data_IF_059280869627
#
_entry.id   IF_059280869627
#
_cell.length_a   1.000
_cell.length_b   1.000
_cell.length_c   1.000
_cell.angle_alpha   90.00
_cell.angle_beta   90.00
_cell.angle_gamma   90.00
#
_symmetry.space_group_name_H-M   'P 1'
#
loop_
_entity.id
_entity.type
_entity.pdbx_description
1 polymer ?
#
# COMPACT_ATOMS: atom_id res chain seq x y z
N UNK A 1 -18.12 64.67 9.84
CA UNK A 1 -17.16 63.04 10.45
C UNK A 1 -17.55 61.78 9.32
N UNK A 2 -16.53 61.57 9.33
CA UNK A 2 -16.38 60.57 8.29
C UNK A 2 -16.76 58.77 8.90
N UNK A 3 -17.53 58.39 8.30
CA UNK A 3 -17.82 56.89 8.55
C UNK A 3 -17.75 56.21 7.16
N UNK A 4 -16.50 55.48 7.22
CA UNK A 4 -15.75 54.61 6.04
C UNK A 4 -15.92 53.38 6.68
N UNK A 5 -16.45 52.21 7.43
CA UNK A 5 -16.35 50.73 7.05
C UNK A 5 -16.95 50.13 6.19
N UNK A 6 -16.41 50.48 4.57
CA UNK A 6 -16.33 49.42 3.84
C UNK A 6 -15.65 48.27 4.14
N UNK A 7 -16.32 46.85 4.94
CA UNK A 7 -15.60 45.68 5.26
C UNK A 7 -15.21 45.33 3.92
N UNK A 8 -13.66 45.26 3.83
CA UNK A 8 -13.07 44.74 2.58
C UNK A 8 -13.09 43.10 3.30
N UNK A 9 -14.33 42.27 2.70
CA UNK A 9 -14.90 41.14 2.55
C UNK A 9 -13.18 40.42 1.79
N UNK A 10 -12.06 40.72 1.39
CA UNK A 10 -10.94 40.63 0.46
C UNK A 10 -10.78 38.54 0.78
N UNK A 11 -11.93 38.10 0.71
CA UNK A 11 -11.65 36.60 -0.37
C UNK A 11 -10.49 36.80 -1.77
N UNK A 12 -9.28 36.20 -1.05
CA UNK A 12 -8.25 36.33 -1.57
C UNK A 12 -8.41 35.28 -3.07
N UNK A 13 -8.47 36.16 -4.35
CA UNK A 13 -8.64 35.16 -5.50
C UNK A 13 -7.95 34.53 -5.56
N UNK A 14 -7.54 32.94 -5.33
CA UNK A 14 -6.78 31.76 -5.29
C UNK A 14 -6.30 31.40 -7.18
N UNK A 15 -7.34 32.21 -7.85
CA UNK A 15 -7.17 31.72 -9.25
C UNK A 15 -6.12 32.74 -9.91
N UNK A 16 -5.78 34.19 -9.02
CA UNK A 16 -4.14 34.95 -8.81
C UNK A 16 -3.17 33.93 -8.90
N UNK A 17 -3.19 32.70 -7.93
CA UNK A 17 -1.68 31.84 -8.23
C UNK A 17 -1.47 31.46 -9.57
N UNK A 18 0.25 31.56 -10.02
CA UNK A 18 0.68 30.91 -11.13
C UNK A 18 0.07 29.32 -11.41
N UNK A 19 0.19 28.79 -9.93
CA UNK A 19 -0.14 27.32 -9.97
C UNK A 19 -1.50 27.03 -10.47
N UNK A 20 -2.76 27.52 -10.29
CA UNK A 20 -4.14 27.72 -10.58
C UNK A 20 -4.41 27.79 -12.14
N UNK A 21 -3.24 28.88 -12.37
CA UNK A 21 -3.67 29.43 -13.95
C UNK A 21 -2.96 28.01 -15.06
N UNK A 22 -2.32 27.49 -14.37
CA UNK A 22 -2.10 25.60 -15.16
C UNK A 22 -3.19 25.28 -15.53
N UNK A 23 -3.68 24.54 -16.41
CA UNK A 23 -3.86 23.53 -16.90
C UNK A 23 -4.58 22.44 -15.87
N UNK A 24 -5.69 21.68 -15.05
CA UNK A 24 -5.77 20.38 -14.41
C UNK A 24 -4.86 19.77 -14.40
N UNK A 25 -4.16 19.33 -15.69
CA UNK A 25 -3.63 17.89 -16.13
C UNK A 25 -1.95 18.29 -15.45
N UNK A 26 -1.52 19.56 -15.98
CA UNK A 26 -0.28 19.61 -15.46
C UNK A 26 -0.28 20.17 -13.78
N UNK A 27 -1.38 20.14 -13.09
CA UNK A 27 -1.64 20.48 -11.69
C UNK A 27 -1.68 19.12 -11.32
N UNK A 28 -2.04 18.38 -12.22
CA UNK A 28 -2.09 16.91 -11.51
C UNK A 28 -0.95 16.58 -11.62
N UNK A 29 0.31 16.61 -12.42
CA UNK A 29 1.73 15.97 -12.43
C UNK A 29 2.55 16.26 -11.36
N UNK A 30 2.43 18.11 -11.16
CA UNK A 30 2.82 18.68 -9.99
C UNK A 30 2.23 17.78 -8.88
N UNK A 31 1.21 17.89 -8.22
CA UNK A 31 0.90 17.14 -7.71
C UNK A 31 1.14 15.29 -6.98
N UNK A 32 1.53 14.55 -8.48
CA UNK A 32 1.98 13.62 -7.94
C UNK A 32 3.71 13.77 -7.74
N UNK A 33 4.35 14.40 -8.88
CA UNK A 33 5.77 14.75 -8.21
C UNK A 33 5.85 15.24 -6.56
N UNK A 34 4.90 15.64 -6.13
CA UNK A 34 5.39 15.97 -4.51
C UNK A 34 4.67 14.93 -3.62
N UNK A 35 3.71 14.03 -4.34
CA UNK A 35 2.55 13.35 -3.31
C UNK A 35 2.94 11.85 -3.49
N UNK A 36 3.68 11.43 -4.74
CA UNK A 36 3.59 10.02 -4.69
C UNK A 36 5.12 9.67 -4.03
N UNK A 37 4.99 8.22 -3.66
CA UNK A 37 5.77 8.44 -2.92
C UNK A 37 6.62 6.66 -3.79
N UNK A 38 8.23 7.14 -4.35
CA UNK A 38 8.78 5.89 -5.23
C UNK A 38 9.68 5.59 -3.98
N UNK A 39 9.33 4.15 -3.45
CA UNK A 39 10.48 3.65 -2.77
C UNK A 39 11.65 3.46 -3.90
N UNK A 40 12.79 4.52 -3.02
CA UNK A 40 14.08 4.13 -3.91
C UNK A 40 14.67 3.02 -3.66
N UNK A 41 14.87 1.86 -5.37
CA UNK A 41 15.68 0.63 -5.06
C UNK A 41 16.91 0.99 -4.61
N UNK A 42 17.49 0.13 -3.56
CA UNK A 42 18.88 0.39 -2.94
C UNK A 42 20.04 -0.17 -4.02
N UNK A 43 19.97 0.36 -5.42
CA UNK A 43 20.37 -0.25 -6.85
C UNK A 43 21.35 1.11 -7.14
N UNK A 44 21.39 2.26 -6.78
CA UNK A 44 22.32 3.64 -7.36
C UNK A 44 22.97 4.27 -6.49
N UNK A 45 23.66 3.25 -5.52
CA UNK A 45 25.27 4.07 -5.05
C UNK A 45 25.86 3.39 -4.51
N UNK A 46 26.90 2.64 -5.48
CA UNK A 46 27.84 1.66 -5.34
C UNK A 46 29.11 2.73 -5.53
N UNK A 47 29.07 4.25 -6.09
CA UNK A 47 30.30 4.64 -6.35
C UNK A 47 30.40 6.19 -5.05
N UNK A 48 30.23 6.03 -4.15
CA UNK A 48 30.88 6.83 -2.84
C UNK A 48 31.86 6.55 -2.16
N UNK A 49 32.78 6.16 -2.43
CA UNK A 49 34.46 5.70 -1.52
C UNK A 49 34.68 7.09 -1.45
N UNK A 50 35.14 7.16 -0.53
CA UNK A 50 35.80 7.56 0.83
C UNK A 50 37.11 9.12 -0.09
N UNK A 51 35.93 9.71 1.23
CA UNK A 51 36.79 11.30 1.81
C UNK A 51 36.68 11.43 3.00
N UNK A 52 38.04 11.23 4.17
CA UNK A 52 37.94 11.91 5.69
C UNK A 52 37.94 13.49 5.71
N UNK A 53 37.30 14.01 6.52
CA UNK A 53 37.25 15.36 7.28
C UNK A 53 37.12 16.29 6.81
N UNK A 54 36.58 17.72 7.26
CA UNK A 54 36.74 17.89 9.21
C UNK A 54 34.82 18.88 9.43
N UNK A 55 34.83 18.72 10.60
CA UNK A 55 33.74 19.49 11.05
C UNK A 55 33.41 21.27 10.62
N UNK A 56 32.06 21.33 10.08
CA UNK A 56 31.73 22.60 10.51
C UNK A 56 30.17 22.65 10.49
N UNK A 57 29.69 23.27 12.07
CA UNK A 57 28.50 22.94 11.92
C UNK A 57 27.54 23.39 11.52
N UNK A 58 26.50 22.81 10.62
CA UNK A 58 25.42 23.08 10.03
C UNK A 58 24.44 21.97 10.13
N UNK A 59 23.32 22.07 10.81
CA UNK A 59 22.01 21.60 10.98
C UNK A 59 21.41 20.42 9.67
N UNK A 60 22.21 19.70 8.97
CA UNK A 60 21.69 18.96 7.67
C UNK A 60 22.40 17.92 8.08
N UNK A 61 21.80 17.36 8.64
CA UNK A 61 21.90 15.30 9.02
C UNK A 61 21.52 15.07 7.70
N UNK A 62 22.31 14.81 6.78
CA UNK A 62 21.80 13.73 5.24
C UNK A 62 22.44 12.51 5.81
N UNK A 63 22.04 11.28 6.65
CA UNK A 63 21.75 10.48 6.52
C UNK A 63 21.30 9.69 6.93
N UNK A 64 20.23 9.59 6.26
CA UNK A 64 18.91 8.28 5.68
C UNK A 64 17.89 9.03 4.86
N UNK A 65 17.70 9.50 3.97
CA UNK A 65 16.49 10.20 2.91
C UNK A 65 15.41 9.50 3.66
N UNK A 66 15.13 10.79 4.06
CA UNK A 66 13.61 10.67 4.46
C UNK A 66 12.36 10.56 3.15
N UNK A 67 11.32 9.65 3.30
CA UNK A 67 10.58 10.04 2.13
C UNK A 67 9.90 11.10 1.79
N UNK A 68 10.05 12.10 0.99
CA UNK A 68 9.66 13.39 1.16
C UNK A 68 8.75 13.60 0.32
N UNK A 69 7.63 13.30 1.30
CA UNK A 69 6.16 13.36 0.92
C UNK A 69 5.57 15.09 1.34
N UNK A 70 5.37 15.50 0.41
CA UNK A 70 4.90 17.09 0.44
C UNK A 70 3.50 17.33 1.21
N UNK A 71 2.89 16.35 1.87
CA UNK A 71 1.37 16.48 2.09
C UNK A 71 0.94 18.11 3.16
N UNK A 72 1.87 18.48 3.22
CA UNK A 72 1.63 20.22 3.75
C UNK A 72 1.01 20.87 2.79
N UNK A 73 1.32 20.43 1.59
CA UNK A 73 0.27 20.84 0.48
C UNK A 73 -1.19 21.17 0.26
N UNK A 74 -1.23 19.89 0.85
CA UNK A 74 -3.33 19.61 1.44
C UNK A 74 -3.50 20.48 2.21
N UNK A 75 -2.81 21.45 3.28
CA UNK A 75 -3.76 22.44 3.64
C UNK A 75 -3.46 24.05 3.47
N UNK A 76 -2.49 23.78 2.24
CA UNK A 76 -2.83 25.38 2.19
C UNK A 76 -4.00 25.77 1.35
N UNK A 77 -4.77 25.54 0.54
CA UNK A 77 -5.84 25.92 0.16
C UNK A 77 -7.09 24.90 -0.28
N UNK A 78 -8.65 24.95 -0.37
CA UNK A 78 -9.48 23.92 -0.80
C UNK A 78 -9.18 23.26 -2.19
N UNK A 79 -8.80 23.98 -3.17
CA UNK A 79 -8.47 23.88 -4.77
C UNK A 79 -7.12 22.75 -4.42
N UNK A 80 -6.36 23.16 -4.00
CA UNK A 80 -4.52 21.52 -3.71
C UNK A 80 -5.57 21.02 -2.87
N UNK A 81 -6.69 21.21 -1.78
CA UNK A 81 -7.00 19.99 -0.92
C UNK A 81 -7.50 19.16 -2.09
N UNK A 82 -8.84 19.22 -2.44
CA UNK A 82 -9.43 18.62 -3.50
C UNK A 82 -8.89 18.05 -4.57
N UNK A 83 -7.92 18.28 -5.47
CA UNK A 83 -7.33 17.90 -6.37
C UNK A 83 -6.10 16.91 -5.76
N UNK A 84 -5.69 17.35 -4.55
CA UNK A 84 -4.38 16.92 -4.55
C UNK A 84 -4.83 15.14 -3.34
N UNK A 85 -6.03 15.47 -2.84
CA UNK A 85 -6.30 14.16 -1.66
C UNK A 85 -6.73 12.91 -2.38
N UNK A 86 -6.89 13.17 -3.94
CA UNK A 86 -7.33 11.63 -4.40
C UNK A 86 -6.40 11.02 -5.03
N UNK A 87 -4.99 12.09 -5.59
CA UNK A 87 -3.84 11.32 -5.70
C UNK A 87 -2.59 10.40 -4.56
N UNK A 88 -2.58 11.49 -3.23
CA UNK A 88 -2.08 11.07 -2.28
C UNK A 88 -2.66 9.89 -1.68
N UNK A 89 -4.04 9.59 -1.49
CA UNK A 89 -4.22 8.73 -0.99
C UNK A 89 -4.68 7.22 -1.87
N UNK A 90 -4.86 7.94 -3.32
CA UNK A 90 -5.40 6.79 -4.57
C UNK A 90 -3.93 6.08 -5.12
N UNK A 91 -3.29 6.54 -5.54
CA UNK A 91 -2.24 6.75 -5.92
C UNK A 91 -0.55 5.88 -5.47
N UNK A 92 -0.59 6.34 -4.22
CA UNK A 92 -0.12 5.55 -3.21
C UNK A 92 -0.08 4.54 -2.27
N UNK A 93 1.22 3.58 -2.27
CA UNK A 93 0.62 2.43 -1.78
C UNK A 93 0.29 2.30 0.04
N UNK A 94 -0.61 1.61 1.07
CA UNK A 94 -0.87 1.74 2.08
C UNK A 94 -0.38 0.08 2.61
N UNK A 95 -0.09 0.52 3.91
CA UNK A 95 0.25 -0.89 4.93
C UNK A 95 -1.06 -1.34 5.24
N UNK A 96 -1.54 -2.55 5.16
CA UNK A 96 -3.00 -3.31 5.69
C UNK A 96 -2.18 -3.47 7.33
N UNK A 97 -3.17 -3.12 7.96
CA UNK A 97 -3.16 -4.02 9.45
C UNK A 97 -2.93 -5.57 9.48
N UNK A 98 -2.10 -6.25 10.03
CA UNK A 98 -2.29 -7.77 9.90
C UNK A 98 -3.57 -8.33 10.84
N UNK A 99 -4.04 -7.62 11.42
CA UNK A 99 -5.05 -8.48 11.92
C UNK A 99 -7.10 -7.51 12.04
N UNK A 100 -6.56 -6.19 11.36
CA UNK A 100 -7.57 -5.04 11.42
C UNK A 100 -7.67 -4.78 9.47
N UNK A 101 -6.96 -5.68 8.96
CA UNK A 101 -7.45 -5.32 7.47
C UNK A 101 -6.95 -3.74 6.99
N UNK A 102 -8.09 -3.39 6.05
CA UNK A 102 -8.20 -2.14 5.39
C UNK A 102 -8.71 -1.14 6.23
N UNK A 103 -9.22 -1.58 7.55
CA UNK A 103 -9.83 -0.83 8.42
C UNK A 103 -8.75 0.42 9.05
N UNK A 104 -7.62 0.14 9.61
CA UNK A 104 -6.71 1.04 9.71
C UNK A 104 -5.25 1.34 8.70
N UNK A 105 -5.52 1.56 7.56
CA UNK A 105 -3.98 1.83 6.71
C UNK A 105 -3.43 2.30 6.96
N UNK A 106 -1.73 2.25 7.51
CA UNK A 106 -0.57 3.28 7.41
C UNK A 106 -0.14 3.31 6.04
N UNK A 107 0.53 4.66 5.85
CA UNK A 107 1.00 5.04 4.48
C UNK A 107 2.54 4.17 4.48
N UNK A 108 2.74 3.72 3.44
CA UNK A 108 3.65 2.80 3.05
C UNK A 108 4.99 3.39 3.05
N UNK A 109 5.97 3.82 3.69
CA UNK A 109 7.57 4.34 3.56
C UNK A 109 8.40 3.25 2.78
N UNK A 110 8.67 2.07 3.27
CA UNK A 110 9.76 1.16 2.86
C UNK A 110 9.12 -0.18 3.43
N UNK A 111 9.40 -1.19 2.23
CA UNK A 111 9.23 -2.41 2.74
C UNK A 111 10.43 -2.86 2.89
N UNK A 112 11.38 -2.72 3.13
CA UNK A 112 13.46 -2.97 3.15
C UNK A 112 14.18 -1.50 3.46
N UNK A 113 15.04 -2.11 4.79
CA UNK A 113 15.24 -3.60 5.02
C UNK A 113 13.93 -3.99 6.25
N UNK A 114 13.66 -2.80 6.83
CA UNK A 114 12.42 -2.96 7.78
C UNK A 114 10.79 -2.23 7.19
N UNK A 115 10.00 -2.72 7.55
CA UNK A 115 8.70 -2.05 7.29
C UNK A 115 8.61 -0.68 7.89
N UNK A 116 8.70 0.54 7.11
CA UNK A 116 8.90 1.91 8.05
C UNK A 116 6.90 2.07 7.36
N UNK A 117 6.03 2.73 8.09
CA UNK A 117 4.58 2.82 8.32
C UNK A 117 4.71 4.72 8.61
N UNK A 118 3.73 5.44 8.05
CA UNK A 118 3.38 7.06 8.95
C UNK A 118 2.27 6.26 10.18
N UNK A 119 1.87 6.97 11.15
CA UNK A 119 0.71 6.56 11.72
C UNK A 119 -0.42 6.16 11.02
N UNK A 120 -1.56 5.28 11.35
CA UNK A 120 -2.52 4.80 11.24
C UNK A 120 -3.59 6.41 10.33
N UNK A 121 -4.24 5.81 9.26
CA UNK A 121 -5.06 6.81 9.10
C UNK A 121 -6.51 6.60 9.85
N UNK A 122 -7.26 7.46 10.56
CA UNK A 122 -8.25 7.19 11.66
C UNK A 122 -9.48 8.17 11.13
N UNK A 123 -9.01 9.02 9.44
CA UNK A 123 -10.26 9.51 9.12
C UNK A 123 -10.94 8.26 7.89
N UNK A 124 -12.21 8.05 8.26
CA UNK A 124 -12.92 7.22 6.87
C UNK A 124 -13.22 7.41 5.59
N UNK A 125 -12.95 8.69 5.54
CA UNK A 125 -13.11 9.67 4.50
C UNK A 125 -12.24 9.66 3.33
N UNK A 126 -10.99 9.64 3.99
CA UNK A 126 -9.97 9.68 3.51
C UNK A 126 -9.12 8.14 3.07
N UNK A 127 -9.90 7.24 4.15
CA UNK A 127 -9.81 5.50 3.89
C UNK A 127 -10.80 5.08 2.45
N UNK A 128 -11.54 5.53 2.08
CA UNK A 128 -12.01 4.92 1.49
C UNK A 128 -11.27 5.45 -0.06
N UNK A 129 -10.33 6.30 -0.01
CA UNK A 129 -9.63 6.53 -1.65
C UNK A 129 -8.36 5.85 -1.58
N UNK A 130 -8.03 4.89 -1.10
CA UNK A 130 -6.92 3.87 -0.72
C UNK A 130 -7.85 2.67 -1.92
N UNK A 131 -6.49 2.40 -2.71
CA UNK A 131 -7.14 1.68 -3.52
C UNK A 131 -5.56 0.69 -3.89
N UNK A 132 -4.35 1.02 -3.26
CA UNK A 132 -3.51 -0.08 -3.42
C UNK A 132 -2.76 -0.65 -1.95
N UNK A 133 -2.73 -1.89 -1.40
CA UNK A 133 -2.39 -2.29 -0.39
C UNK A 133 -1.43 -3.00 -0.37
N UNK A 134 -0.74 -2.91 0.86
CA UNK A 134 0.25 -3.94 1.51
C UNK A 134 0.30 -4.47 2.41
N UNK A 135 0.24 -5.65 2.67
CA UNK A 135 -0.18 -7.18 3.91
C UNK A 135 1.03 -7.07 4.12
N UNK A 136 1.56 -7.41 5.20
CA UNK A 136 2.26 -8.40 5.67
C UNK A 136 1.71 -9.62 6.93
N UNK A 137 1.99 -10.65 6.40
CA UNK A 137 1.19 -12.11 7.55
C UNK A 137 2.14 -12.88 7.80
N UNK A 138 1.63 -12.92 9.02
CA UNK A 138 2.41 -14.36 9.56
C UNK A 138 2.00 -15.38 9.58
N UNK A 139 2.90 -16.68 8.78
CA UNK A 139 2.33 -17.81 8.83
C UNK A 139 2.28 -18.41 10.13
N UNK A 140 2.90 -18.24 11.30
CA UNK A 140 3.44 -19.12 12.39
C UNK A 140 2.14 -18.65 13.35
N UNK A 141 1.14 -17.82 13.01
CA UNK A 141 0.38 -17.36 14.28
C UNK A 141 -1.36 -16.85 13.60
N UNK A 142 -2.12 -17.11 14.39
CA UNK A 142 -3.36 -16.84 13.80
C UNK A 142 -3.77 -15.34 13.60
N UNK A 143 -4.32 -14.85 12.08
CA UNK A 143 -4.24 -13.63 11.72
C UNK A 143 -5.39 -13.01 12.46
N UNK A 144 -6.09 -13.76 13.54
CA UNK A 144 -7.32 -13.09 13.88
C UNK A 144 -8.35 -12.35 13.23
N UNK A 145 -8.44 -12.65 11.86
CA UNK A 145 -9.72 -12.32 10.76
C UNK A 145 -10.56 -13.33 9.99
N UNK A 146 -11.23 -13.52 9.48
CA UNK A 146 -12.20 -14.05 9.13
C UNK A 146 -12.28 -14.07 7.42
N UNK A 147 -12.67 -15.06 6.31
CA UNK A 147 -11.92 -14.51 4.94
C UNK A 147 -13.06 -13.19 4.51
N UNK A 148 -14.33 -13.74 4.94
CA UNK A 148 -15.32 -12.69 4.94
C UNK A 148 -14.89 -11.27 4.69
N UNK A 149 -13.69 -10.90 6.46
CA UNK A 149 -13.33 -9.48 6.62
C UNK A 149 -12.74 -9.20 5.48
N UNK A 150 -11.75 -10.43 4.73
CA UNK A 150 -10.68 -10.04 3.45
C UNK A 150 -11.23 -9.96 2.31
N UNK A 151 -12.38 -10.44 2.20
CA UNK A 151 -12.99 -10.18 0.81
C UNK A 151 -13.57 -8.85 1.05
N UNK A 152 -14.22 -8.24 1.83
CA UNK A 152 -14.67 -6.86 2.30
C UNK A 152 -13.71 -6.18 2.29
N UNK A 153 -12.93 -6.10 2.58
CA UNK A 153 -11.19 -5.68 2.35
C UNK A 153 -10.84 -4.93 1.21
N UNK A 154 -10.94 -6.48 0.46
CA UNK A 154 -9.84 -6.19 -0.52
C UNK A 154 -10.26 -6.40 -1.55
N UNK A 155 -11.65 -6.31 -2.13
CA UNK A 155 -12.60 -6.65 -3.08
C UNK A 155 -12.58 -5.65 -3.58
N UNK A 156 -12.06 -5.53 -5.36
CA UNK A 156 -12.01 -4.91 -6.06
C UNK A 156 -11.13 -3.36 -5.78
N UNK A 157 -10.20 -3.59 -5.39
CA UNK A 157 -9.19 -2.70 -4.71
C UNK A 157 -8.02 -2.96 -6.22
N UNK A 158 -7.23 -1.60 -6.31
CA UNK A 158 -6.31 -1.54 -7.65
C UNK A 158 -5.18 -2.59 -7.60
N UNK A 159 -4.98 -2.31 -6.72
CA UNK A 159 -3.41 -3.48 -6.24
C UNK A 159 -3.97 -3.78 -4.70
N UNK A 160 -3.23 -5.43 -4.66
CA UNK A 160 -2.84 -5.67 -3.69
C UNK A 160 -1.96 -6.78 -3.29
N UNK A 161 -0.86 -6.36 -2.64
CA UNK A 161 0.32 -6.90 -2.14
C UNK A 161 0.62 -8.07 -0.66
N UNK A 162 0.39 -8.99 -1.09
CA UNK A 162 0.49 -9.72 0.28
C UNK A 162 2.42 -10.87 0.74
N UNK A 163 2.84 -10.24 1.45
CA UNK A 163 4.07 -10.40 2.04
C UNK A 163 3.86 -11.66 3.12
N UNK A 164 4.14 -12.53 3.00
CA UNK A 164 4.23 -13.82 4.02
C UNK A 164 5.61 -13.98 4.51
N UNK A 165 5.68 -13.99 5.98
CA UNK A 165 7.12 -14.77 6.59
C UNK A 165 6.47 -15.48 7.87
N UNK A 166 7.21 -16.24 8.46
CA UNK A 166 7.77 -17.84 8.83
C UNK A 166 8.79 -16.70 10.26
N UNK A 167 8.25 -17.30 11.60
CA UNK A 167 9.33 -16.67 12.13
C UNK A 167 10.69 -17.63 12.69
N UNK A 168 9.74 -19.10 12.18
CA UNK A 168 10.81 -20.61 12.46
C UNK A 168 10.59 -21.58 11.09
N UNK A 169 12.03 -22.05 10.74
CA UNK A 169 11.34 -22.73 9.16
C UNK A 169 10.61 -24.02 9.63
N UNK A 170 9.50 -24.77 8.95
CA UNK A 170 8.66 -25.72 9.08
C UNK A 170 7.44 -24.89 9.90
N UNK A 171 7.32 -24.41 10.85
CA UNK A 171 6.26 -24.03 11.91
C UNK A 171 5.54 -23.16 11.00
N UNK A 172 4.81 -23.18 9.74
CA UNK A 172 4.10 -22.68 8.94
C UNK A 172 3.00 -22.99 8.67
N UNK A 173 1.33 -22.20 8.96
CA UNK A 173 0.07 -22.95 8.64
C UNK A 173 -0.20 -22.12 7.30
N UNK A 174 -0.19 -22.67 6.12
CA UNK A 174 -0.51 -22.21 4.99
C UNK A 174 -2.27 -22.06 5.00
N UNK A 175 -2.53 -22.76 6.09
CA UNK A 175 -4.10 -22.41 6.14
C UNK A 175 -4.65 -20.58 5.85
N UNK A 176 -4.15 -20.01 6.40
CA UNK A 176 -3.92 -18.83 7.18
C UNK A 176 -4.09 -17.75 5.19
N UNK A 177 -3.09 -18.73 4.29
CA UNK A 177 -3.74 -17.76 2.84
C UNK A 177 -5.35 -18.25 2.43
N UNK A 178 -5.38 -19.06 2.49
CA UNK A 178 -6.93 -19.90 2.73
C UNK A 178 -8.19 -18.82 2.83
N UNK A 179 -7.98 -18.17 3.58
CA UNK A 179 -8.44 -17.15 3.59
C UNK A 179 -9.01 -15.52 2.78
N UNK A 180 -8.15 -15.56 1.75
CA UNK A 180 -7.70 -14.91 1.15
C UNK A 180 -8.42 -15.38 -0.48
N UNK A 181 -8.95 -16.57 -0.03
CA UNK A 181 -9.56 -17.50 -1.45
C UNK A 181 -10.61 -16.70 -2.18
N UNK A 182 -11.37 -16.06 -1.43
CA UNK A 182 -12.23 -15.35 -1.58
C UNK A 182 -12.33 -13.95 -2.26
N UNK A 183 -11.14 -13.36 -2.47
CA UNK A 183 -11.30 -12.13 -2.58
C UNK A 183 -10.86 -11.97 -4.17
N UNK A 184 -11.60 -11.13 -4.64
CA UNK A 184 -11.65 -11.04 -6.42
C UNK A 184 -11.88 -9.48 -6.87
N UNK A 185 -11.69 -9.54 -7.84
CA UNK A 185 -11.89 -8.30 -8.93
C UNK A 185 -10.46 -7.37 -8.47
N UNK A 186 -9.62 -7.76 -8.15
CA UNK A 186 -8.63 -7.02 -7.81
C UNK A 186 -7.19 -6.80 -9.24
N UNK A 187 -7.06 -5.63 -9.40
CA UNK A 187 -6.32 -4.87 -10.35
C UNK A 187 -5.13 -5.88 -10.72
N UNK A 188 -4.22 -5.76 -9.82
CA UNK A 188 -2.60 -6.60 -9.36
C UNK A 188 -3.04 -7.03 -8.07
N UNK A 189 -2.61 -8.28 -7.83
CA UNK A 189 -2.49 -8.84 -6.90
C UNK A 189 -0.89 -9.75 -7.34
N UNK A 190 -0.38 -9.51 -6.04
CA UNK A 190 0.85 -10.35 -5.70
C UNK A 190 1.06 -11.05 -4.64
N UNK A 191 1.33 -12.07 -4.50
CA UNK A 191 1.66 -12.92 -3.40
C UNK A 191 3.27 -13.53 -3.30
N UNK A 192 4.35 -12.87 -2.26
CA UNK A 192 5.81 -12.82 -1.93
C UNK A 192 5.90 -13.47 -0.71
N UNK A 193 7.04 -13.87 -0.64
CA UNK A 193 7.89 -14.20 0.85
C UNK A 193 8.38 -15.74 0.60
N UNK A 194 7.96 -15.93 2.04
CA UNK A 194 7.78 -17.31 2.80
C UNK A 194 7.01 -18.34 2.40
N UNK A 195 7.14 -18.39 0.81
CA UNK A 195 5.84 -19.14 0.41
C UNK A 195 6.13 -20.11 -0.72
N UNK A 196 7.07 -21.07 0.18
CA UNK A 196 7.80 -22.62 -0.07
C UNK A 196 7.63 -23.01 -1.94
N UNK A 197 7.06 -23.53 -2.23
CA UNK A 197 6.91 -23.76 -4.20
C UNK A 197 6.37 -22.57 -4.72
N UNK A 198 5.74 -21.43 -4.55
CA UNK A 198 4.95 -20.62 -4.96
C UNK A 198 4.08 -20.75 -5.65
N UNK A 199 3.86 -22.13 -6.07
CA UNK A 199 2.26 -22.28 -6.65
C UNK A 199 1.15 -22.24 -6.55
N UNK A 200 0.72 -22.45 -5.00
CA UNK A 200 -0.09 -21.92 -4.76
C UNK A 200 -0.69 -20.14 -4.31
N UNK A 201 0.65 -19.54 -4.00
CA UNK A 201 0.68 -18.07 -4.39
C UNK A 201 0.48 -17.31 -5.43
N UNK A 202 1.37 -17.92 -6.11
CA UNK A 202 0.68 -17.96 -7.85
C UNK A 202 -1.02 -18.33 -8.30
N UNK A 203 -1.40 -19.02 -8.35
CA UNK A 203 -2.74 -19.39 -8.61
C UNK A 203 -3.71 -18.73 -7.32
N UNK A 204 -3.63 -18.10 -6.22
CA UNK A 204 -4.07 -17.22 -5.24
C UNK A 204 -4.33 -15.61 -5.72
N UNK A 205 -2.68 -15.28 -6.38
CA UNK A 205 -3.13 -14.11 -7.08
C UNK A 205 -3.79 -14.00 -8.40
N UNK A 206 -4.00 -15.15 -8.92
CA UNK A 206 -4.72 -15.50 -10.44
C UNK A 206 -5.64 -15.37 -9.76
N UNK A 207 -6.70 -16.24 -8.70
CA UNK A 207 -7.70 -16.28 -8.68
C UNK A 207 -8.42 -14.59 -7.86
N UNK A 208 -7.44 -13.49 -7.11
CA UNK A 208 -7.34 -12.93 -6.92
C UNK A 208 -7.97 -11.30 -8.07
N UNK A 209 -7.47 -11.92 -9.11
CA UNK A 209 -7.71 -10.84 -10.47
C UNK A 209 -8.51 -10.87 -11.06
N UNK A 210 -9.37 -12.88 -10.94
CA UNK A 210 -10.87 -12.77 -11.32
C UNK A 210 -11.83 -12.22 -11.02
N UNK A 211 -12.72 -11.40 -12.18
CA UNK A 211 -13.41 -10.87 -12.10
C UNK A 211 -14.84 -11.17 -10.88
N UNK A 212 -15.45 -10.26 -10.23
CA UNK A 212 -16.29 -10.80 -9.19
C UNK A 212 -17.54 -11.62 -10.06
N UNK A 213 -17.71 -13.25 -9.73
CA UNK A 213 -18.77 -13.68 -10.04
C UNK A 213 -18.41 -14.22 -11.60
N UNK A 214 -17.09 -14.26 -11.97
CA UNK A 214 -16.49 -15.58 -13.18
C UNK A 214 -16.58 -16.57 -12.56
N UNK A 215 -15.96 -17.37 -13.39
CA UNK A 215 -15.95 -19.11 -13.03
C UNK A 215 -14.56 -19.34 -12.51
N UNK A 216 -14.72 -19.56 -10.85
CA UNK A 216 -14.06 -19.62 -9.73
C UNK A 216 -12.95 -20.40 -10.67
N UNK A 217 -11.34 -20.23 -10.73
CA UNK A 217 -10.38 -21.21 -11.21
C UNK A 217 -11.10 -22.45 -10.01
N UNK A 218 -10.70 -23.69 -10.50
CA UNK A 218 -11.11 -25.08 -9.85
C UNK A 218 -10.10 -25.04 -8.95
N UNK A 219 -10.52 -25.27 -7.20
CA UNK A 219 -9.66 -24.74 -6.36
C UNK A 219 -8.41 -25.46 -6.18
N UNK A 220 -7.14 -24.91 -5.52
CA UNK A 220 -6.07 -25.47 -5.70
C UNK A 220 -5.87 -26.64 -5.73
N UNK A 221 -5.70 -27.91 -6.61
CA UNK A 221 -6.23 -29.18 -6.18
C UNK A 221 -7.36 -29.98 -6.85
N UNK A 222 -8.18 -29.20 -7.25
CA UNK A 222 -9.00 -29.55 -8.46
C UNK A 222 -8.94 -30.11 -10.03
N UNK A 223 -7.72 -29.86 -10.48
CA UNK A 223 -7.12 -29.81 -11.74
C UNK A 223 -6.54 -31.00 -11.93
N UNK A 224 -6.32 -32.10 -11.23
CA UNK A 224 -6.15 -33.32 -11.29
C UNK A 224 -6.98 -34.69 -10.77
N UNK A 225 -8.15 -33.70 -10.44
CA UNK A 225 -9.18 -35.45 -10.36
C UNK A 225 -9.15 -36.42 -11.69
N UNK A 226 -8.72 -36.48 -12.29
CA UNK A 226 -7.50 -37.42 -13.22
C UNK A 226 -6.07 -38.29 -12.88
N UNK A 227 -6.14 -38.56 -10.97
CA UNK A 227 -5.07 -39.15 -10.82
C UNK A 227 -4.51 -38.27 -9.48
N UNK A 228 -4.95 -39.14 -8.85
CA UNK A 228 -4.26 -38.67 -7.23
C UNK A 228 -4.67 -37.22 -6.35
N UNK A 229 -5.80 -37.41 -5.59
CA UNK A 229 -5.72 -36.54 -4.52
C UNK A 229 -4.27 -36.29 -3.38
N UNK A 230 -3.71 -35.47 -3.87
CA UNK A 230 -2.57 -35.47 -3.12
C UNK A 230 -1.76 -33.43 -3.06
N UNK A 231 -3.00 -33.26 -3.47
CA UNK A 231 -3.11 -31.01 -3.43
C UNK A 231 -3.08 -30.75 -2.04
N UNK A 232 -3.54 -31.03 -1.48
CA UNK A 232 -4.24 -30.76 -0.14
C UNK A 232 -3.49 -31.29 1.44
N UNK A 233 -3.09 -32.82 1.00
CA UNK A 233 -2.48 -33.70 1.84
C UNK A 233 -0.81 -33.52 2.03
N UNK A 234 -0.22 -33.03 1.12
CA UNK A 234 1.43 -32.73 1.16
C UNK A 234 1.63 -31.85 2.34
N UNK A 235 0.55 -30.69 2.84
CA UNK A 235 1.33 -29.92 3.72
C UNK A 235 0.97 -30.14 5.23
N UNK A 236 -0.20 -31.25 5.25
CA UNK A 236 -0.37 -31.29 7.31
C UNK A 236 0.51 -31.70 7.55
N UNK A 237 2.09 -32.40 6.90
CA UNK A 237 2.39 -33.56 7.20
C UNK A 237 3.91 -32.64 7.65
N UNK A 238 4.30 -31.62 7.63
CA UNK A 238 5.23 -30.78 8.19
C UNK A 238 5.90 -31.04 9.51
N UNK A 239 6.95 -32.34 9.56
CA UNK A 239 7.76 -32.87 10.12
C UNK A 239 7.26 -32.73 11.62
N UNK A 240 6.26 -33.31 12.62
CA UNK A 240 6.70 -33.44 14.31
C UNK A 240 7.64 -34.15 14.73
#
# INVERSE_FOLDING_TARGET
>A
MQSLDTMMDGALDQSASPLFSLPPELRNDIWRYLLIHTPSSPSSSLNAMDRKKPHHRSSAGSGLCDPQICANILRTCKQANAEATPILYGENTFNAHPSLLASLPSFLLSTLPVRVTLPPITHPRVARLIRKFSLHVRLDTDPRFTSSQAEESFNGVEELEIEVFQAMYGSCDFSVLSLFEGVRGVGRAVVRGSVGDGRYAGWLAESMMCHPGGERPLGFGEEGAVGRGEGRDVWQGGNR
#
